data_IF_139554026425
#
_entry.id   IF_139554026425
#
_cell.length_a   1.000
_cell.length_b   1.000
_cell.length_c   1.000
_cell.angle_alpha   90.00
_cell.angle_beta   90.00
_cell.angle_gamma   90.00
#
_symmetry.space_group_name_H-M   'P 1'
#
loop_
_entity.id
_entity.type
_entity.pdbx_description
1 polymer ?
#
# COMPACT_ATOMS: atom_id res chain seq x y z
N UNK A 1 11.85 18.99 -0.32
CA UNK A 1 10.62 17.80 0.04
C UNK A 1 11.48 16.33 -0.39
N UNK A 2 11.62 15.57 0.25
CA UNK A 2 12.83 14.72 -0.05
C UNK A 2 11.73 13.58 -0.98
N UNK A 3 12.64 13.02 -2.44
CA UNK A 3 11.56 12.52 -3.24
C UNK A 3 10.68 11.28 -2.66
N UNK A 4 11.65 11.37 -2.01
CA UNK A 4 11.09 9.50 -1.06
C UNK A 4 9.63 9.73 -0.24
N UNK A 5 9.71 10.63 0.71
CA UNK A 5 8.90 11.25 1.15
C UNK A 5 7.10 11.19 0.31
N UNK A 6 7.79 11.59 -1.11
CA UNK A 6 6.44 11.96 -2.20
C UNK A 6 6.56 11.24 -2.95
N UNK A 7 7.24 9.83 -3.14
CA UNK A 7 6.66 8.70 -3.78
C UNK A 7 6.08 7.43 -2.72
N UNK A 8 6.56 7.50 -1.38
CA UNK A 8 5.62 7.06 -0.17
C UNK A 8 4.55 7.01 -0.26
N UNK A 9 4.28 8.56 -0.58
CA UNK A 9 3.35 8.86 -0.11
C UNK A 9 1.67 8.77 -1.53
N UNK A 10 2.51 8.78 -2.27
CA UNK A 10 1.95 8.14 -3.62
C UNK A 10 1.37 6.67 -3.60
N UNK A 11 2.45 5.82 -2.85
CA UNK A 11 2.56 4.72 -3.10
C UNK A 11 1.37 4.48 -1.96
N UNK A 12 1.39 4.87 -1.13
CA UNK A 12 0.48 4.51 -0.07
C UNK A 12 -0.88 5.07 -0.01
N UNK A 13 -1.29 6.26 -1.01
CA UNK A 13 -2.85 6.64 -1.74
C UNK A 13 -3.42 5.74 -3.00
N UNK A 14 -2.29 4.90 -3.40
CA UNK A 14 -2.66 4.06 -4.37
C UNK A 14 -3.10 2.71 -3.35
N UNK A 15 -2.62 2.31 -2.27
CA UNK A 15 -3.21 1.12 -1.56
C UNK A 15 -4.59 1.65 -1.20
N UNK A 16 -4.37 2.65 -0.38
CA UNK A 16 -5.68 3.07 -0.18
C UNK A 16 -6.46 3.09 -1.15
N UNK A 17 -6.61 3.33 -2.59
CA UNK A 17 -7.54 3.54 -3.18
C UNK A 17 -8.02 1.87 -3.98
N UNK A 18 -6.84 0.97 -3.58
CA UNK A 18 -7.25 -0.38 -3.73
C UNK A 18 -7.89 -0.77 -2.53
N UNK A 19 -7.64 -0.47 -1.46
CA UNK A 19 -8.52 -0.73 -0.19
C UNK A 19 -9.97 -0.48 -0.53
N UNK A 20 -10.00 0.59 -0.94
CA UNK A 20 -11.40 1.16 -0.84
C UNK A 20 -12.50 0.78 -2.30
N UNK A 21 -11.77 0.31 -3.13
CA UNK A 21 -12.15 -0.74 -4.06
C UNK A 21 -12.62 -2.18 -3.92
N UNK A 22 -11.50 -2.92 -2.99
CA UNK A 22 -11.79 -4.08 -2.42
C UNK A 22 -13.14 -3.99 -1.56
N UNK A 23 -12.48 -2.84 -0.52
CA UNK A 23 -13.99 -3.27 0.53
C UNK A 23 -15.41 -2.43 -0.41
N UNK A 24 -15.43 -1.74 -1.44
CA UNK A 24 -16.84 -1.80 -2.31
C UNK A 24 -17.22 -2.74 -2.83
N UNK A 25 -15.98 -4.09 -3.13
CA UNK A 25 -16.38 -4.76 -3.95
C UNK A 25 -16.26 -6.58 -2.97
N UNK A 26 -16.63 -6.02 -1.18
CA UNK A 26 -16.32 -7.11 -0.66
C UNK A 26 -16.99 -8.55 -0.68
N UNK A 27 -18.57 -7.90 -1.28
CA UNK A 27 -19.09 -9.68 -1.54
C UNK A 27 -18.91 -9.98 -2.63
N UNK A 28 -17.86 -9.87 -3.58
CA UNK A 28 -17.42 -10.63 -4.92
C UNK A 28 -16.16 -11.72 -3.91
N UNK A 29 -16.15 -12.11 -4.67
CA UNK A 29 -15.00 -13.37 -4.72
C UNK A 29 -13.51 -12.69 -4.74
N UNK A 30 -13.31 -11.66 -5.52
CA UNK A 30 -12.07 -10.67 -5.39
C UNK A 30 -12.22 -9.59 -4.50
N UNK A 31 -13.16 -9.42 -3.86
CA UNK A 31 -12.67 -8.16 -2.43
C UNK A 31 -12.38 -9.07 -1.69
N UNK A 32 -11.73 -9.82 -1.43
CA UNK A 32 -11.24 -9.80 -0.25
C UNK A 32 -9.32 -9.94 -0.61
N UNK A 33 -9.15 -10.69 -2.08
CA UNK A 33 -8.35 -10.35 -3.15
C UNK A 33 -7.09 -9.09 -3.42
N UNK A 34 -8.07 -7.95 -3.05
CA UNK A 34 -7.71 -6.72 -3.57
C UNK A 34 -7.72 -6.16 -2.08
N UNK A 35 -8.75 -6.14 -1.07
CA UNK A 35 -7.96 -6.11 0.19
C UNK A 35 -6.90 -6.44 0.48
N UNK A 36 -6.21 -7.77 0.29
CA UNK A 36 -5.37 -8.25 0.88
C UNK A 36 -3.90 -7.45 0.21
N UNK A 37 -4.11 -7.40 -1.27
CA UNK A 37 -2.96 -6.43 -2.21
C UNK A 37 -3.00 -5.25 -1.90
N UNK A 38 -3.97 -4.61 -1.14
CA UNK A 38 -3.65 -2.75 -0.62
C UNK A 38 -3.13 -3.37 0.51
N UNK A 39 -3.44 -3.86 1.78
CA UNK A 39 -2.53 -3.78 2.95
C UNK A 39 -1.32 -4.71 2.40
N UNK A 40 -0.69 -4.84 1.48
CA UNK A 40 0.66 -5.95 1.14
C UNK A 40 1.55 -4.04 0.40
N UNK A 41 0.73 -3.49 -0.33
CA UNK A 41 1.47 -2.74 -0.94
C UNK A 41 1.41 -1.69 0.07
N UNK A 42 0.80 -0.90 1.17
CA UNK A 42 1.40 -0.59 2.34
C UNK A 42 2.49 -0.84 3.08
N UNK A 43 2.42 -2.23 3.46
CA UNK A 43 3.42 -2.85 4.18
C UNK A 43 4.97 -2.48 3.70
N UNK A 44 4.72 -3.26 1.89
CA UNK A 44 5.84 -2.86 1.51
C UNK A 44 6.72 -1.13 1.56
N UNK A 45 5.69 -0.38 1.42
CA UNK A 45 6.30 0.22 1.90
C UNK A 45 6.81 1.00 3.18
N UNK A 46 6.68 0.73 4.10
CA UNK A 46 6.78 0.59 5.75
C UNK A 46 8.02 -0.25 5.73
N UNK A 47 8.56 -1.52 4.83
CA UNK A 47 9.97 -2.50 4.92
C UNK A 47 10.39 -1.73 4.35
N UNK A 48 10.09 -0.72 2.95
CA UNK A 48 10.84 -0.37 2.39
C UNK A 48 11.68 1.05 3.23
N UNK A 49 11.09 1.64 3.93
CA UNK A 49 11.54 2.36 5.46
C UNK A 49 12.21 2.09 6.17
N UNK A 50 11.48 1.38 6.55
CA UNK A 50 12.40 0.27 7.41
C UNK A 50 14.12 -0.10 7.03
N UNK A 51 14.57 -0.70 5.98
CA UNK A 51 15.17 -1.46 5.27
C UNK A 51 16.53 -0.07 5.46
N UNK A 52 16.10 0.75 4.48
CA UNK A 52 16.56 2.06 4.36
C UNK A 52 17.15 2.97 5.19
N UNK A 53 16.06 2.91 6.44
CA UNK A 53 16.34 2.96 7.91
C UNK A 53 17.91 2.38 8.45
N UNK A 54 17.51 1.25 8.02
CA UNK A 54 18.81 0.43 8.27
C UNK A 54 20.42 0.49 7.83
N UNK A 55 20.02 1.23 6.46
CA UNK A 55 20.99 1.31 5.40
C UNK A 55 21.29 0.24 4.65
N UNK A 56 20.47 -0.19 4.60
CA UNK A 56 20.35 -1.44 3.35
C UNK A 56 19.17 -1.03 2.11
#
# INVERSE_FOLDING_TARGET
MDPILKTGLIITLVGLVILIIGYTRRESRSGPLLMWAGVTTMIGVVVYYILRKLGI
#
